data_IF_284806237660
#
_entry.id   IF_284806237660
#
_cell.length_a   1.000
_cell.length_b   1.000
_cell.length_c   1.000
_cell.angle_alpha   90.00
_cell.angle_beta   90.00
_cell.angle_gamma   90.00
#
_symmetry.space_group_name_H-M   'P 1'
#
loop_
_entity.id
_entity.type
_entity.pdbx_description
1 polymer ?
#
# COMPACT_ATOMS: atom_id res chain seq x y z
N UNK A 1 -14.42 10.45 10.81
CA UNK A 1 -13.90 11.10 9.60
C UNK A 1 -12.10 10.59 9.12
N UNK A 2 -11.80 10.88 10.32
CA UNK A 2 -10.35 10.77 10.15
C UNK A 2 -9.91 9.51 10.17
N UNK A 3 -10.36 8.16 10.81
CA UNK A 3 -9.98 6.56 10.22
C UNK A 3 -10.42 6.72 8.82
N UNK A 4 -11.21 6.83 8.72
CA UNK A 4 -11.54 6.62 6.91
C UNK A 4 -9.97 7.15 5.91
N UNK A 5 -9.42 8.43 6.05
CA UNK A 5 -9.16 9.20 5.74
C UNK A 5 -7.08 8.47 5.87
N UNK A 6 -7.13 8.39 7.24
CA UNK A 6 -5.92 7.38 7.41
C UNK A 6 -6.08 5.63 6.98
N UNK A 7 -6.97 5.14 6.50
CA UNK A 7 -7.08 4.14 5.75
C UNK A 7 -6.45 3.91 4.55
N UNK A 8 -6.54 5.23 3.51
CA UNK A 8 -6.51 5.75 2.21
C UNK A 8 -4.91 5.58 1.66
N UNK A 9 -3.56 6.11 2.67
CA UNK A 9 -2.49 5.41 2.18
C UNK A 9 -2.09 4.03 3.12
N UNK A 10 -2.96 3.52 3.47
CA UNK A 10 -2.30 2.37 4.36
C UNK A 10 -1.43 0.73 3.40
N UNK A 11 -1.48 1.02 2.14
CA UNK A 11 -0.56 0.10 1.34
C UNK A 11 0.53 0.70 0.76
N UNK A 12 1.24 2.21 1.29
CA UNK A 12 2.44 2.76 0.68
C UNK A 12 3.22 2.42 2.10
N UNK A 13 4.37 2.87 2.29
CA UNK A 13 5.55 3.15 3.01
C UNK A 13 5.13 3.65 4.32
N UNK A 14 5.53 3.69 5.83
CA UNK A 14 5.42 4.39 6.63
C UNK A 14 5.74 5.69 6.76
N UNK A 15 6.75 5.96 6.30
CA UNK A 15 7.00 7.64 6.08
C UNK A 15 6.21 8.51 5.24
N UNK A 16 5.97 7.85 3.76
CA UNK A 16 4.75 8.31 3.19
C UNK A 16 3.73 8.13 3.54
N UNK A 17 3.63 7.28 4.22
CA UNK A 17 1.57 7.26 4.49
C UNK A 17 1.29 8.40 5.79
N UNK A 18 2.53 8.95 6.79
CA UNK A 18 2.13 9.83 7.89
C UNK A 18 1.92 11.32 6.65
N UNK A 19 2.96 11.68 5.99
CA UNK A 19 3.32 12.75 4.92
C UNK A 19 1.39 12.94 4.19
N UNK A 20 0.93 11.09 3.65
CA UNK A 20 -0.05 11.49 2.71
C UNK A 20 -1.72 11.56 4.34
N UNK A 21 -1.37 10.77 5.29
CA UNK A 21 -2.46 11.43 6.41
C UNK A 21 -2.70 12.76 6.48
N UNK A 22 -1.69 13.56 7.01
CA UNK A 22 -1.60 14.99 7.16
C UNK A 22 -1.98 15.59 6.18
N UNK A 23 -1.85 15.38 5.27
CA UNK A 23 -2.42 16.18 3.73
C UNK A 23 -4.15 16.17 3.25
N UNK A 24 -4.01 14.93 3.92
CA UNK A 24 -5.38 14.76 3.92
C UNK A 24 -6.66 14.83 5.17
N UNK A 25 -5.59 15.47 5.97
CA UNK A 25 -6.35 16.20 7.63
C UNK A 25 -6.65 14.86 7.88
N UNK A 26 -5.96 13.69 8.27
CA UNK A 26 -5.91 13.11 9.09
C UNK A 26 -4.51 12.54 9.90
N UNK A 27 -4.85 11.72 11.10
CA UNK A 27 -3.60 11.80 12.16
C UNK A 27 -2.61 10.38 11.32
N UNK A 28 -1.64 11.13 11.20
CA UNK A 28 -0.60 10.16 10.50
C UNK A 28 0.02 8.92 11.63
N UNK A 29 -0.70 9.28 13.23
CA UNK A 29 -0.48 8.19 13.71
C UNK A 29 -0.99 6.76 13.36
N UNK A 30 -2.61 7.21 13.19
CA UNK A 30 -3.64 6.39 12.80
C UNK A 30 -3.13 5.84 10.97
N UNK A 31 -2.40 6.20 10.89
CA UNK A 31 -1.91 5.97 9.54
C UNK A 31 -0.88 4.85 9.36
N UNK A 32 0.03 5.03 10.41
CA UNK A 32 0.99 4.24 10.60
C UNK A 32 0.56 3.06 11.03
N UNK A 33 -0.07 2.85 12.36
CA UNK A 33 -0.61 1.70 12.69
C UNK A 33 -1.54 0.63 11.46
N UNK A 34 -2.25 1.36 10.79
CA UNK A 34 -2.96 0.87 9.74
C UNK A 34 -1.97 0.24 8.31
N UNK A 35 -0.89 1.16 8.17
CA UNK A 35 0.18 0.68 6.92
C UNK A 35 0.60 -0.64 7.99
N UNK A 36 1.39 -1.00 9.52
CA UNK A 36 1.87 -1.46 9.98
C UNK A 36 1.12 -3.35 9.55
N UNK A 37 -0.48 -2.99 10.44
CA UNK A 37 -1.28 -4.00 10.29
C UNK A 37 -1.12 -4.39 8.65
N UNK A 38 -1.62 -3.44 7.78
CA UNK A 38 -1.48 -4.30 6.46
C UNK A 38 -0.28 -4.96 5.81
N UNK A 39 0.56 -4.04 6.30
CA UNK A 39 1.97 -4.70 5.93
C UNK A 39 2.33 -6.11 6.79
N UNK A 40 2.05 -6.14 7.89
CA UNK A 40 1.91 -7.74 8.95
C UNK A 40 1.13 -9.03 8.01
N UNK A 41 -0.20 -8.03 7.70
CA UNK A 41 -1.08 -9.54 7.06
C UNK A 41 -0.61 -9.80 5.78
N UNK A 42 -0.15 -8.70 4.80
CA UNK A 42 0.26 -9.22 3.57
C UNK A 42 1.74 -10.36 3.97
N UNK A 43 2.48 -9.84 4.66
CA UNK A 43 3.90 -10.30 4.82
C UNK A 43 3.63 -11.93 5.45
N UNK A 44 2.44 -12.00 6.13
CA UNK A 44 2.11 -13.18 6.48
C UNK A 44 1.44 -14.31 6.04
N UNK A 45 0.49 -13.89 5.20
CA UNK A 45 -0.50 -14.00 5.01
C UNK A 45 -0.72 -14.17 3.26
N UNK A 46 -0.35 -12.89 2.92
CA UNK A 46 0.03 -12.68 0.82
C UNK A 46 0.15 -13.62 0.12
N UNK A 47 1.80 -14.36 0.44
CA UNK A 47 2.32 -15.27 -0.40
C UNK A 47 1.71 -16.79 -0.31
N UNK A 48 1.46 -16.93 0.63
CA UNK A 48 0.19 -17.94 0.85
C UNK A 48 -1.32 -17.72 -0.03
N UNK A 49 -2.10 -16.97 0.19
CA UNK A 49 -3.14 -16.66 -0.20
C UNK A 49 -2.99 -16.51 -1.88
N UNK A 50 -1.84 -16.51 -2.34
CA UNK A 50 -1.67 -16.37 -3.69
C UNK A 50 -1.55 -17.63 -3.94
N UNK A 51 -0.39 -18.63 -3.80
CA UNK A 51 -0.39 -19.93 -3.60
C UNK A 51 -1.40 -20.67 -3.56
N UNK A 52 -2.30 -20.67 -2.84
CA UNK A 52 -4.27 -21.27 -2.71
C UNK A 52 -4.91 -20.99 -3.51
N UNK A 53 -4.60 -19.38 -4.40
CA UNK A 53 -5.25 -19.54 -5.50
C UNK A 53 -5.02 -19.50 -6.65
N UNK A 54 -3.29 -20.26 -6.88
CA UNK A 54 -2.76 -21.49 -8.10
C UNK A 54 -1.97 -19.98 -8.59
N UNK A 55 -2.23 -18.90 -8.22
CA UNK A 55 -0.73 -17.57 -8.69
C UNK A 55 0.25 -18.16 -8.60
N UNK A 56 0.79 -18.66 -9.83
CA UNK A 56 2.25 -18.96 -10.16
C UNK A 56 3.32 -18.26 -11.15
N UNK A 57 2.65 -17.10 -11.12
CA UNK A 57 3.35 -16.26 -12.84
C UNK A 57 4.10 -14.59 -11.36
N UNK A 58 5.46 -14.89 -11.40
CA UNK A 58 5.77 -13.93 -10.74
C UNK A 58 5.70 -12.58 -10.96
N UNK A 59 5.22 -11.56 -12.34
CA UNK A 59 5.05 -10.91 -12.46
C UNK A 59 3.68 -10.24 -11.78
N UNK A 60 2.39 -11.38 -11.77
CA UNK A 60 1.46 -10.97 -10.87
C UNK A 60 1.44 -11.25 -9.49
N UNK A 61 2.30 -11.92 -9.13
CA UNK A 61 2.63 -12.58 -7.52
C UNK A 61 3.49 -11.28 -6.94
N UNK A 62 4.38 -10.38 -7.36
CA UNK A 62 5.13 -9.82 -6.97
C UNK A 62 4.54 -8.24 -6.98
N UNK A 63 3.49 -8.08 -8.48
CA UNK A 63 2.66 -7.04 -8.24
C UNK A 63 1.51 -7.20 -6.98
N UNK A 64 1.20 -8.28 -6.62
CA UNK A 64 0.43 -7.57 -5.88
C UNK A 64 0.69 -8.05 -4.56
N UNK A 65 1.81 -8.31 -4.12
CA UNK A 65 2.71 -7.98 -2.81
C UNK A 65 3.54 -6.48 -2.51
N UNK A 66 3.52 -5.80 -3.64
CA UNK A 66 4.19 -5.27 -3.38
C UNK A 66 2.93 -3.52 -3.36
N UNK A 67 2.44 -4.00 -3.74
CA UNK A 67 1.17 -3.06 -4.31
C UNK A 67 -0.29 -3.26 -2.63
N UNK A 68 -0.22 -4.47 -2.31
CA UNK A 68 -1.44 -4.62 -1.14
C UNK A 68 -0.44 -4.21 0.37
N UNK A 69 0.81 -4.69 0.16
CA UNK A 69 1.27 -4.78 1.76
C UNK A 69 3.11 -4.22 1.56
N UNK A 70 3.48 -3.56 0.77
CA UNK A 70 4.40 -2.55 0.18
C UNK A 70 5.74 -3.38 0.71
N UNK A 71 6.92 -2.54 1.67
CA UNK A 71 8.17 -2.88 2.04
C UNK A 71 7.96 -4.68 2.59
N UNK A 72 6.99 -4.81 3.78
CA UNK A 72 6.84 -5.75 4.37
C UNK A 72 6.05 -7.28 3.77
N UNK A 73 5.57 -6.53 3.12
CA UNK A 73 4.72 -7.88 2.03
C UNK A 73 6.14 -8.34 1.10
N UNK A 74 6.90 -7.28 0.41
CA UNK A 74 7.70 -7.63 -0.64
C UNK A 74 9.00 -8.15 -0.01
N UNK A 75 9.39 -8.06 1.47
CA UNK A 75 10.46 -8.59 2.15
C UNK A 75 9.91 -10.40 2.44
N UNK A 76 8.75 -10.17 2.20
CA UNK A 76 8.12 -12.35 2.95
C UNK A 76 8.31 -12.99 1.33
N UNK A 77 8.50 -12.10 -0.33
CA UNK A 77 8.79 -12.55 -1.14
C UNK A 77 10.05 -13.12 -1.49
N UNK A 78 11.25 -11.86 -0.50
CA UNK A 78 12.83 -12.27 -1.28
C UNK A 78 13.27 -13.05 -1.71
N UNK A 79 12.65 -14.36 -1.42
CA UNK A 79 13.07 -15.77 -1.80
C UNK A 79 12.55 -16.28 -3.01
N UNK A 80 11.65 -15.45 -3.60
CA UNK A 80 10.51 -15.88 -4.50
C UNK A 80 11.51 -15.18 -5.88
N UNK A 81 12.50 -15.01 -6.59
CA UNK A 81 13.12 -14.52 -7.61
C UNK A 81 12.71 -13.56 -8.21
N UNK A 82 12.09 -13.42 -9.79
CA UNK A 82 11.84 -12.49 -9.91
C UNK A 82 10.20 -11.90 -9.84
N UNK A 83 9.78 -12.29 -8.60
CA UNK A 83 8.31 -12.12 -8.43
C UNK A 83 8.93 -10.68 -7.08
N UNK A 84 9.88 -10.85 -6.74
CA UNK A 84 10.41 -9.69 -5.58
C UNK A 84 10.85 -8.45 -6.60
N UNK A 85 11.42 -8.83 -7.73
CA UNK A 85 11.71 -7.67 -8.34
C UNK A 85 10.49 -7.21 -8.71
N UNK A 86 9.59 -7.55 -9.42
CA UNK A 86 7.95 -7.02 -9.64
C UNK A 86 7.47 -5.97 -8.69
N UNK A 87 7.61 -6.86 -6.92
CA UNK A 87 7.06 -6.09 -6.21
C UNK A 87 7.81 -4.80 -5.63
N UNK A 88 9.48 -4.85 -5.78
CA UNK A 88 9.73 -3.31 -5.76
C UNK A 88 9.08 -1.98 -7.01
N UNK A 89 9.26 -2.55 -8.19
CA UNK A 89 8.70 -2.05 -9.15
C UNK A 89 7.00 -1.51 -8.59
N UNK A 90 6.13 -2.62 -8.07
CA UNK A 90 4.69 -2.38 -7.62
C UNK A 90 4.86 -1.03 -6.61
N UNK A 91 6.17 -1.08 -5.60
CA UNK A 91 5.96 -0.45 -4.84
C UNK A 91 6.31 1.08 -4.85
N UNK A 92 7.17 1.17 -6.03
CA UNK A 92 7.35 2.59 -6.81
C UNK A 92 6.15 2.88 -7.29
N UNK A 93 5.87 2.40 -8.59
CA UNK A 93 4.69 2.77 -8.69
C UNK A 93 3.52 3.08 -7.86
N UNK A 94 2.93 2.61 -6.61
CA UNK A 94 1.88 2.87 -5.85
C UNK A 94 2.47 3.92 -5.13
N UNK A 95 3.42 4.30 -4.98
CA UNK A 95 3.67 5.46 -4.40
C UNK A 95 4.04 6.64 -5.14
N UNK A 96 4.14 6.30 -6.39
CA UNK A 96 4.23 7.68 -7.43
C UNK A 96 2.81 8.04 -7.53
N UNK A 97 1.83 7.08 -7.56
CA UNK A 97 0.38 7.26 -8.19
C UNK A 97 0.03 8.20 -6.58
N UNK A 98 0.00 7.43 -5.38
CA UNK A 98 -0.73 8.33 -4.48
C UNK A 98 0.31 9.34 -4.29
N UNK A 99 1.27 9.50 -4.60
CA UNK A 99 1.91 11.28 -3.90
C UNK A 99 1.02 11.92 -5.39
N UNK A 100 1.01 11.53 -6.91
CA UNK A 100 0.42 12.22 -7.90
C UNK A 100 -1.41 12.50 -6.94
N UNK A 101 -1.68 11.82 -6.41
CA UNK A 101 -3.51 11.66 -6.06
C UNK A 101 -3.38 12.77 -5.39
N UNK A 102 -2.58 12.64 -4.45
CA UNK A 102 -2.52 13.55 -2.68
C UNK A 102 -2.18 15.12 -3.36
N UNK A 103 -1.20 15.17 -4.13
CA UNK A 103 -0.47 16.55 -4.33
C UNK A 103 -1.04 17.33 -5.24
N UNK A 104 -2.26 16.79 -6.30
CA UNK A 104 -3.08 17.93 -6.77
C UNK A 104 -4.08 18.00 -6.61
N UNK A 105 -4.69 19.13 -5.87
CA UNK A 105 -5.56 19.62 -5.14
C UNK A 105 -7.01 19.08 -5.56
N UNK A 106 -7.47 19.10 -7.02
CA UNK A 106 -8.40 18.92 -7.22
C UNK A 106 -8.58 17.10 -7.04
N UNK A 107 -7.72 17.21 -7.38
CA UNK A 107 -7.61 15.27 -6.82
C UNK A 107 -7.72 14.83 -5.52
N UNK A 108 -6.91 15.59 -5.10
CA UNK A 108 -7.23 15.46 -3.10
C UNK A 108 -8.39 15.82 -2.44
N UNK A 109 -8.92 16.73 -3.08
CA UNK A 109 -10.56 17.23 -2.99
C UNK A 109 -11.63 15.84 -2.88
N UNK A 110 -11.63 15.61 -4.52
CA UNK A 110 -12.49 14.46 -5.24
C UNK A 110 -12.20 13.27 -3.98
N UNK A 111 -11.09 12.83 -4.12
CA UNK A 111 -10.71 11.85 -2.65
C UNK A 111 -11.01 11.88 -1.63
N UNK A 112 -11.10 13.20 -0.80
CA UNK A 112 -12.14 13.71 0.66
C UNK A 112 -13.18 12.93 0.35
N UNK A 113 -13.75 13.67 -0.75
CA UNK A 113 -15.31 13.40 -1.06
C UNK A 113 -15.59 11.97 -1.12
N UNK A 114 -15.12 11.35 -1.60
CA UNK A 114 -15.70 10.25 -2.02
C UNK A 114 -15.36 9.31 -0.88
N UNK A 115 -14.54 9.81 -0.18
CA UNK A 115 -13.91 8.82 1.30
C UNK A 115 -14.65 9.26 2.31
N UNK A 116 -15.82 10.44 2.34
CA UNK A 116 -16.35 10.95 3.36
C UNK A 116 -17.78 10.78 3.07
N UNK A 117 -18.10 10.55 2.11
CA UNK A 117 -19.37 10.47 1.35
C UNK A 117 -19.64 11.89 0.76
#
# INVERSE_FOLDING_TARGET
>A
SDLRLATLPRSITAPLAIEVANMLGADGRLAVALVVLTGILGANFGALLLTSLGITNPTARGLAMGSAAHGLGTAAIVNEGEAFTFSAIAMALTATWTTVLVSIKALRDGLVKVALG
#
